data_IF_346616455010
#
_entry.id   IF_346616455010
#
_cell.length_a   1.000
_cell.length_b   1.000
_cell.length_c   1.000
_cell.angle_alpha   90.00
_cell.angle_beta   90.00
_cell.angle_gamma   90.00
#
_symmetry.space_group_name_H-M   'P 1'
#
loop_
_entity.id
_entity.type
_entity.pdbx_description
1 polymer ?
#
# COMPACT_ATOMS: atom_id res chain seq x y z
N UNK A 1 6.54 -2.00 25.40
CA UNK A 1 6.60 -1.10 24.11
C UNK A 1 7.42 -1.97 22.90
N UNK A 2 7.41 -2.03 21.79
CA UNK A 2 7.77 -2.28 20.79
C UNK A 2 7.35 -1.99 19.33
N UNK A 3 8.85 -2.37 18.69
CA UNK A 3 9.17 -2.43 17.57
C UNK A 3 8.78 -3.48 16.41
N UNK A 4 8.21 -3.66 15.72
CA UNK A 4 8.36 -4.13 14.46
C UNK A 4 8.99 -3.41 13.08
N UNK A 5 9.70 -4.79 12.02
CA UNK A 5 10.06 -4.39 11.22
C UNK A 5 9.43 -6.25 10.22
N UNK A 6 8.42 -5.43 9.38
CA UNK A 6 7.57 -6.56 8.58
C UNK A 6 8.30 -5.77 7.24
N UNK A 7 8.33 -7.37 6.38
CA UNK A 7 8.49 -7.07 4.96
C UNK A 7 7.64 -8.49 4.11
N UNK A 8 7.47 -8.09 2.97
CA UNK A 8 6.40 -8.78 2.09
C UNK A 8 7.49 -8.17 0.49
N UNK A 9 7.08 -9.69 -0.26
CA UNK A 9 7.90 -9.54 -1.64
C UNK A 9 7.05 -10.46 -2.98
N UNK A 10 6.63 -10.00 -3.70
CA UNK A 10 5.58 -10.76 -4.31
C UNK A 10 6.44 -10.71 -6.23
N UNK A 11 6.42 -11.99 -6.60
CA UNK A 11 7.38 -12.28 -7.51
C UNK A 11 5.91 -13.23 -9.25
N UNK A 12 5.61 -12.89 -10.04
CA UNK A 12 4.85 -13.90 -11.01
C UNK A 12 5.44 -13.97 -12.25
N UNK A 13 5.55 -15.30 -12.61
CA UNK A 13 6.03 -15.36 -13.84
C UNK A 13 4.44 -16.49 -14.42
N UNK A 14 4.51 -16.04 -15.36
CA UNK A 14 3.06 -16.84 -16.37
C UNK A 14 3.54 -16.47 -17.57
N UNK A 15 3.18 -17.98 -18.43
CA UNK A 15 2.96 -18.02 -19.65
C UNK A 15 2.20 -18.92 -20.44
N UNK A 16 1.96 -18.78 -21.46
CA UNK A 16 0.73 -19.13 -22.28
C UNK A 16 1.58 -19.48 -23.60
N UNK A 17 0.75 -20.93 -24.70
CA UNK A 17 1.29 -20.66 -26.29
C UNK A 17 1.01 -19.54 -26.99
N UNK A 18 0.11 -18.28 -26.48
CA UNK A 18 0.11 -17.35 -27.41
C UNK A 18 1.37 -16.00 -26.56
N UNK A 19 2.45 -16.28 -25.59
CA UNK A 19 2.75 -15.42 -24.70
C UNK A 19 2.80 -15.21 -23.55
N UNK A 20 3.06 -14.17 -23.06
CA UNK A 20 2.77 -13.47 -21.29
C UNK A 20 1.33 -13.60 -21.44
N UNK A 21 0.83 -14.37 -19.95
CA UNK A 21 -0.53 -14.24 -19.66
C UNK A 21 -1.35 -13.17 -19.26
N UNK A 22 -2.48 -12.66 -19.74
CA UNK A 22 -2.44 -10.71 -19.64
C UNK A 22 -2.49 -10.75 -18.22
N UNK A 23 -2.27 -9.44 -17.76
CA UNK A 23 -2.05 -8.85 -16.48
C UNK A 23 -2.03 -9.34 -15.45
N UNK A 24 -0.26 -10.28 -15.67
CA UNK A 24 0.62 -10.94 -15.12
C UNK A 24 1.00 -9.42 -14.06
N UNK A 25 1.25 -9.08 -12.47
CA UNK A 25 1.26 -8.64 -11.85
C UNK A 25 3.34 -8.50 -11.83
N UNK A 26 3.56 -7.12 -11.97
CA UNK A 26 4.65 -6.93 -12.32
C UNK A 26 5.41 -7.40 -10.34
N UNK A 27 6.84 -7.36 -10.28
CA UNK A 27 7.87 -7.69 -8.84
C UNK A 27 6.78 -6.62 -7.85
N UNK A 28 6.81 -7.03 -6.74
CA UNK A 28 6.52 -5.85 -5.73
C UNK A 28 7.14 -5.99 -4.58
N UNK A 29 7.52 -5.34 -3.81
CA UNK A 29 7.96 -5.21 -2.47
C UNK A 29 8.14 -4.46 -1.68
N UNK A 30 7.27 -4.75 -0.39
CA UNK A 30 6.89 -4.04 0.63
C UNK A 30 7.59 -3.95 2.17
N UNK A 31 7.75 -2.85 2.69
CA UNK A 31 8.38 -2.94 3.85
C UNK A 31 7.80 -2.27 4.66
N UNK A 32 7.53 -2.09 5.93
CA UNK A 32 6.81 -1.59 7.14
C UNK A 32 7.34 -1.71 8.21
N UNK A 33 7.67 -0.83 9.13
CA UNK A 33 8.46 0.08 10.56
C UNK A 33 7.04 0.30 11.28
N UNK A 34 6.80 -0.26 12.54
CA UNK A 34 5.83 -0.33 13.35
C UNK A 34 6.23 -0.24 14.50
N UNK A 35 5.33 0.74 15.82
CA UNK A 35 5.98 1.11 16.81
C UNK A 35 5.06 1.03 17.42
N UNK A 36 5.04 0.09 18.57
CA UNK A 36 3.86 -0.12 19.72
C UNK A 36 4.05 0.25 21.29
N UNK A 37 3.02 0.92 21.75
CA UNK A 37 3.11 1.60 22.61
C UNK A 37 2.19 1.61 23.94
N UNK A 38 2.04 1.61 25.24
CA UNK A 38 0.34 1.45 25.31
C UNK A 38 -0.10 3.01 25.38
N UNK A 39 0.72 4.46 25.24
CA UNK A 39 -0.43 5.44 25.02
C UNK A 39 -0.52 5.57 23.17
N UNK A 40 0.73 4.97 22.45
CA UNK A 40 1.36 5.42 21.13
C UNK A 40 1.13 4.08 20.63
N UNK A 41 0.61 4.06 19.35
CA UNK A 41 0.76 3.37 18.16
C UNK A 41 1.66 4.40 16.82
N UNK A 42 2.42 3.68 15.82
CA UNK A 42 2.95 4.40 14.95
C UNK A 42 3.27 3.58 13.55
N UNK A 43 3.13 3.78 12.55
CA UNK A 43 4.07 2.88 11.82
C UNK A 43 4.01 3.97 9.94
N UNK A 44 5.00 3.19 9.75
CA UNK A 44 5.58 3.66 8.39
C UNK A 44 5.54 2.19 7.25
N UNK A 45 4.83 2.50 6.47
CA UNK A 45 5.11 1.72 4.85
C UNK A 45 5.36 2.14 3.86
N UNK A 46 6.17 1.98 3.29
CA UNK A 46 7.12 1.65 2.16
C UNK A 46 6.58 0.60 0.74
N UNK A 47 5.63 1.01 -0.26
CA UNK A 47 5.42 -0.08 -1.23
C UNK A 47 6.05 0.34 -2.54
N UNK A 48 6.79 -0.24 -2.95
CA UNK A 48 7.39 -0.45 -4.55
C UNK A 48 6.99 -1.39 -5.22
N UNK A 49 6.19 -1.24 -6.52
CA UNK A 49 5.74 -2.02 -7.74
C UNK A 49 6.33 -1.35 -8.67
N UNK A 50 6.95 -2.70 -9.36
CA UNK A 50 8.11 -2.41 -10.73
C UNK A 50 7.27 -2.14 -11.57
N UNK A 51 7.94 -1.89 -13.01
CA UNK A 51 7.50 -1.70 -14.51
C UNK A 51 6.75 -2.60 -14.76
N UNK A 52 5.75 -3.10 -15.76
CA UNK A 52 5.38 -4.04 -16.29
C UNK A 52 5.51 -4.06 -17.81
N UNK A 53 6.31 -4.68 -18.35
CA UNK A 53 6.29 -4.13 -20.42
C UNK A 53 6.60 -5.99 -20.42
N UNK A 54 6.66 -7.01 -20.29
CA UNK A 54 6.32 -8.58 -19.99
C UNK A 54 4.35 -8.21 -20.15
N UNK A 55 3.88 -8.05 -21.49
CA UNK A 55 2.36 -7.89 -21.50
C UNK A 55 2.29 -8.65 -22.71
N UNK A 56 0.20 -9.03 -22.64
CA UNK A 56 -0.15 -9.96 -24.12
C UNK A 56 -0.28 -9.02 -25.27
N UNK A 57 -0.90 -9.68 -26.30
CA UNK A 57 -1.43 -8.96 -27.18
C UNK A 57 -2.44 -7.61 -26.98
N UNK A 58 -2.61 -6.35 -27.39
CA UNK A 58 -3.51 -5.61 -27.10
C UNK A 58 -3.49 -5.29 -25.54
N UNK A 59 -2.75 -5.62 -24.97
CA UNK A 59 -2.20 -5.12 -23.13
C UNK A 59 -0.98 -4.11 -23.43
N UNK A 60 -2.16 -2.76 -22.52
CA UNK A 60 -0.26 -1.64 -22.75
C UNK A 60 0.27 -1.87 -21.43
N UNK A 61 1.58 -1.68 -21.28
CA UNK A 61 2.55 -1.24 -20.69
C UNK A 61 2.14 -0.84 -18.98
N UNK A 62 2.29 -0.73 -17.73
CA UNK A 62 2.56 0.06 -17.16
C UNK A 62 3.57 0.56 -16.17
N UNK A 63 3.87 1.97 -16.31
CA UNK A 63 4.62 2.42 -15.39
C UNK A 63 5.24 1.92 -13.80
N UNK A 64 6.30 1.96 -12.88
CA UNK A 64 6.52 1.36 -11.41
C UNK A 64 5.90 2.49 -10.87
N UNK A 65 5.61 2.30 -9.64
CA UNK A 65 5.92 3.34 -8.63
C UNK A 65 6.16 3.04 -7.10
N UNK A 66 6.02 3.88 -5.97
CA UNK A 66 6.42 3.61 -4.59
C UNK A 66 5.92 4.85 -4.28
N UNK A 67 5.10 4.24 -3.18
CA UNK A 67 3.99 4.51 -2.43
C UNK A 67 4.45 4.46 -1.01
N UNK A 68 3.96 5.52 -0.35
CA UNK A 68 4.15 5.92 1.06
C UNK A 68 3.03 5.56 2.24
N UNK A 69 3.12 5.40 3.17
CA UNK A 69 1.46 5.25 4.07
C UNK A 69 2.26 5.89 5.04
N UNK A 70 1.35 6.26 5.90
CA UNK A 70 1.55 6.34 7.49
C UNK A 70 0.32 6.16 8.06
N UNK A 71 0.68 5.55 9.74
CA UNK A 71 -0.41 5.52 10.19
C UNK A 71 0.02 5.74 11.69
N UNK A 72 -1.28 6.59 12.69
CA UNK A 72 -0.90 7.07 13.65
C UNK A 72 -1.91 6.74 14.31
N UNK A 73 -2.34 6.63 15.83
CA UNK A 73 -3.01 5.98 16.92
C UNK A 73 -2.18 6.38 18.34
N UNK A 74 -3.07 6.84 19.02
CA UNK A 74 -2.88 7.75 20.59
C UNK A 74 -4.06 7.55 21.34
N UNK A 75 -3.58 6.96 22.56
CA UNK A 75 -4.57 6.28 23.47
C UNK A 75 -4.28 7.37 24.69
N UNK A 76 -4.95 8.46 24.98
CA UNK A 76 -4.41 9.78 25.83
C UNK A 76 -4.85 9.08 27.65
N UNK A 77 -5.79 8.28 27.65
CA UNK A 77 -6.22 7.96 28.81
C UNK A 77 -5.80 6.00 29.12
N UNK A 78 -4.95 6.40 29.91
CA UNK A 78 -4.98 4.55 30.19
C UNK A 78 -6.55 3.89 30.70
N UNK A 79 -7.36 4.29 31.52
CA UNK A 79 -8.45 3.80 32.14
C UNK A 79 -9.54 4.00 31.28
N UNK A 80 -9.61 4.77 30.17
CA UNK A 80 -10.48 4.75 29.57
C UNK A 80 -10.37 4.70 27.57
N UNK A 81 -11.25 3.68 27.67
CA UNK A 81 -10.61 3.06 25.67
C UNK A 81 -11.08 4.12 24.56
N UNK A 82 -10.29 5.56 24.72
CA UNK A 82 -10.59 6.54 24.07
C UNK A 82 -9.55 6.16 22.68
N UNK A 83 -9.60 6.43 21.46
CA UNK A 83 -8.39 6.59 20.54
C UNK A 83 -8.60 7.35 19.71
N UNK A 84 -7.73 8.38 19.73
CA UNK A 84 -7.39 9.15 18.22
C UNK A 84 -6.58 8.82 17.20
N UNK A 85 -6.75 8.71 15.95
CA UNK A 85 -6.29 8.41 14.88
C UNK A 85 -5.99 9.27 13.53
N UNK A 86 -5.19 9.01 12.83
CA UNK A 86 -5.03 9.58 11.68
C UNK A 86 -3.72 9.13 10.80
N UNK A 87 -4.38 9.13 9.50
CA UNK A 87 -3.54 8.09 8.82
C UNK A 87 -3.41 8.84 7.08
N UNK A 88 -2.20 8.67 7.20
CA UNK A 88 -1.94 9.57 5.00
C UNK A 88 -1.59 8.09 4.67
N UNK A 89 -2.78 7.76 3.95
CA UNK A 89 -2.39 6.68 2.38
C UNK A 89 -2.13 7.49 1.19
N UNK A 90 -0.78 7.02 0.14
CA UNK A 90 -0.26 7.66 -0.89
C UNK A 90 0.31 9.31 -0.09
N UNK A 91 0.91 9.10 0.77
CA UNK A 91 1.85 10.56 0.96
C UNK A 91 2.64 11.53 -0.13
N UNK A 92 3.27 10.56 -0.60
CA UNK A 92 3.85 11.76 -1.57
C UNK A 92 2.99 11.90 -3.12
N UNK A 93 2.07 11.65 -3.00
CA UNK A 93 0.75 11.87 -4.30
C UNK A 93 0.99 11.31 -5.93
N UNK A 94 1.77 9.98 -5.51
CA UNK A 94 1.84 9.42 -6.93
C UNK A 94 0.20 9.00 -7.63
N UNK A 95 0.84 8.80 -8.98
CA UNK A 95 -0.76 8.00 -9.72
C UNK A 95 0.12 7.20 -10.03
N UNK A 96 -0.43 6.52 -9.18
CA UNK A 96 -0.34 4.69 -9.20
C UNK A 96 -1.52 3.74 -9.93
N UNK A 97 -1.01 3.12 -11.24
CA UNK A 97 -1.98 2.40 -11.63
C UNK A 97 -1.27 0.93 -11.61
N UNK A 98 -2.74 -0.17 -11.02
CA UNK A 98 -2.59 -1.47 -10.89
C UNK A 98 -2.47 -2.29 -11.45
N UNK A 99 -1.15 -3.12 -12.44
CA UNK A 99 -1.44 -3.48 -13.91
C UNK A 99 -2.47 -4.90 -13.67
N UNK A 100 -2.69 -5.19 -13.01
CA UNK A 100 -3.70 -6.30 -12.48
C UNK A 100 -5.28 -5.97 -13.08
N UNK A 101 -5.33 -4.51 -12.63
CA UNK A 101 -6.46 -3.83 -12.92
C UNK A 101 -7.09 -3.69 -14.31
N UNK A 102 -8.22 -3.74 -14.53
CA UNK A 102 -9.47 -3.94 -16.04
C UNK A 102 -9.33 -2.26 -16.28
N UNK A 103 -9.53 -1.41 -14.97
CA UNK A 103 -9.60 -0.09 -15.72
C UNK A 103 -8.27 0.56 -14.96
N UNK A 104 -7.13 -0.10 -15.06
CA UNK A 104 -6.01 0.83 -14.89
C UNK A 104 -5.51 1.92 -15.84
N UNK A 105 -5.96 1.54 -17.44
CA UNK A 105 -6.29 2.52 -18.52
C UNK A 105 -6.69 3.94 -18.10
N UNK A 106 -7.89 3.87 -17.22
CA UNK A 106 -9.19 5.02 -17.56
C UNK A 106 -9.23 4.93 -16.22
N UNK A 107 -8.90 4.89 -14.82
CA UNK A 107 -8.51 5.34 -13.45
C UNK A 107 -7.38 4.81 -12.84
N UNK A 108 -6.64 5.48 -12.57
CA UNK A 108 -5.99 5.60 -11.41
C UNK A 108 -6.41 5.04 -9.88
N UNK A 109 -5.49 4.67 -9.12
CA UNK A 109 -5.76 4.44 -7.92
C UNK A 109 -5.88 5.75 -7.09
N UNK A 110 -6.56 5.86 -5.75
CA UNK A 110 -6.87 7.05 -5.25
C UNK A 110 -5.05 7.72 -4.87
N UNK A 111 -5.66 9.11 -5.42
CA UNK A 111 -4.16 10.00 -4.39
C UNK A 111 -3.88 10.19 -3.53
N UNK A 112 -2.97 11.56 -3.03
CA UNK A 112 -3.24 11.39 -1.42
C UNK A 112 -4.58 11.30 -0.35
N UNK A 113 -4.75 10.67 0.53
CA UNK A 113 -5.93 10.15 1.33
C UNK A 113 -5.36 10.70 2.97
N UNK A 114 -6.18 11.44 3.51
CA UNK A 114 -6.14 11.70 4.79
C UNK A 114 -7.32 10.86 5.66
N UNK A 115 -6.90 10.44 6.46
CA UNK A 115 -7.77 10.13 7.26
C UNK A 115 -7.76 10.47 8.72
N UNK A 116 -9.01 10.80 9.66
CA UNK A 116 -8.46 11.21 11.20
C UNK A 116 -10.04 10.50 11.94
N UNK A 117 -9.49 10.54 13.14
CA UNK A 117 -10.88 9.96 13.57
C UNK A 117 -10.86 9.77 15.24
N UNK A 118 -11.77 9.29 15.88
CA UNK A 118 -12.02 9.24 17.46
C UNK A 118 -12.80 8.28 17.20
N UNK A 119 -12.18 6.80 18.15
CA UNK A 119 -12.86 5.66 18.30
C UNK A 119 -12.85 5.49 19.83
N UNK A 120 -14.06 5.38 20.61
CA UNK A 120 -14.39 4.93 22.13
C UNK A 120 -15.05 3.47 21.78
N UNK A 121 -14.42 2.54 22.75
CA UNK A 121 -15.19 1.30 23.14
C UNK A 121 -16.02 2.09 24.71
N UNK A 122 -17.12 1.09 24.89
CA UNK A 122 -17.64 0.85 26.00
C UNK A 122 -17.66 0.04 27.11
#
# INVERSE_FOLDING_TARGET
RKLSLEGQADYVHAETDLGPAARIPPWSVTGRLAWSSTPIDAAVEVRHVAEQDRVTENELPTDDYTMVNLTGAWRPLADKNVTVFAEVHNLTDVEAREHVSFLKDIAPMAGRNLRVGVAYRF
#
